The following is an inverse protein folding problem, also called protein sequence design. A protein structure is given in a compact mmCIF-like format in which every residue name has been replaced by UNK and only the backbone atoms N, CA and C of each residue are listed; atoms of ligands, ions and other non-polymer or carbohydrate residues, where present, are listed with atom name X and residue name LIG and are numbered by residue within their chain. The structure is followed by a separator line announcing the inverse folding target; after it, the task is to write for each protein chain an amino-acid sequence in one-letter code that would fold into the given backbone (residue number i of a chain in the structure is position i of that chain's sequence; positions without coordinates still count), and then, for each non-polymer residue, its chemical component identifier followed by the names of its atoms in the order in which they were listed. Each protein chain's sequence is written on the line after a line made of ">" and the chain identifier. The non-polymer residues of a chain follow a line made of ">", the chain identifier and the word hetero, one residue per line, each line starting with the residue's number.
data_IF_674577943059
#
_entry.id   IF_674577943059
#
_cell.length_a   1.000
_cell.length_b   1.000
_cell.length_c   1.000
_cell.angle_alpha   90.00
_cell.angle_beta   90.00
_cell.angle_gamma   90.00
#
_symmetry.space_group_name_H-M   'P 1'
#
loop_
_entity.id
_entity.type
_entity.pdbx_description
1 polymer ?
#
# COMPACT_ATOMS: atom_id res chain seq x y z
N UNK A 1 14.95 -7.93 36.46
CA UNK A 1 14.52 -6.26 36.06
C UNK A 1 13.63 -6.31 34.97
N UNK A 2 12.13 -6.54 34.69
CA UNK A 2 11.13 -6.67 33.52
C UNK A 2 11.56 -5.80 32.83
N UNK A 3 11.70 -5.90 31.48
CA UNK A 3 11.92 -5.74 30.36
C UNK A 3 10.65 -5.70 29.17
N UNK A 4 10.24 -4.97 28.29
CA UNK A 4 9.41 -4.78 27.44
C UNK A 4 9.86 -4.51 26.30
N UNK A 5 9.73 -5.37 25.45
CA UNK A 5 9.92 -5.79 23.67
C UNK A 5 8.96 -5.33 23.25
N UNK A 6 9.35 -4.33 22.08
CA UNK A 6 8.58 -4.65 20.65
C UNK A 6 9.16 -4.87 19.55
N UNK A 7 8.52 -5.58 18.69
CA UNK A 7 9.46 -5.71 17.54
C UNK A 7 8.42 -5.46 16.37
N UNK A 8 9.18 -4.86 14.91
CA UNK A 8 8.56 -4.61 14.14
C UNK A 8 9.61 -4.26 12.67
N UNK A 9 8.69 -4.49 11.62
CA UNK A 9 9.25 -4.41 10.26
C UNK A 9 9.18 -3.05 9.39
N UNK A 10 10.17 -2.64 9.69
CA UNK A 10 10.02 -0.94 8.45
C UNK A 10 9.90 -1.79 7.09
N UNK A 11 8.99 -1.09 6.64
CA UNK A 11 8.57 -1.69 4.86
C UNK A 11 7.97 -0.90 4.54
N UNK A 12 8.02 -1.32 2.95
CA UNK A 12 8.14 -0.01 1.71
C UNK A 12 6.93 -1.34 0.80
N UNK A 13 6.05 -0.26 0.72
CA UNK A 13 5.30 -1.02 -0.50
C UNK A 13 4.96 -0.53 -2.13
N UNK A 14 5.41 -1.34 -2.97
CA UNK A 14 5.49 -1.10 -4.60
C UNK A 14 4.02 -0.95 -5.04
N UNK A 15 3.99 -0.60 -6.45
CA UNK A 15 2.92 -0.49 -7.17
C UNK A 15 2.37 -1.69 -7.40
N UNK A 16 3.05 -2.87 -7.30
CA UNK A 16 2.56 -4.51 -7.64
C UNK A 16 2.33 -5.33 -6.23
N UNK A 17 1.98 -4.17 -5.31
CA UNK A 17 1.90 -4.45 -3.91
C UNK A 17 2.67 -5.65 -3.17
N UNK A 18 4.19 -5.66 -3.78
CA UNK A 18 5.25 -6.42 -3.27
C UNK A 18 5.86 -5.48 -1.66
N UNK A 19 6.07 -6.38 -0.91
CA UNK A 19 6.17 -5.76 0.26
C UNK A 19 7.62 -5.67 0.64
N UNK A 20 8.77 -5.18 0.52
CA UNK A 20 9.87 -4.74 0.59
C UNK A 20 10.21 -4.64 2.22
N UNK A 21 11.23 -5.49 2.85
CA UNK A 21 11.27 -5.38 4.62
C UNK A 21 12.72 -4.73 4.30
N UNK A 22 12.36 -3.09 4.84
CA UNK A 22 13.81 -2.60 4.88
C UNK A 22 14.76 -2.58 5.81
N UNK A 23 13.91 -2.51 7.40
CA UNK A 23 14.93 -2.87 8.72
C UNK A 23 13.77 -3.29 9.21
N UNK A 24 14.63 -4.33 10.08
CA UNK A 24 14.16 -4.29 11.41
C UNK A 24 13.95 -3.31 12.80
N UNK A 25 13.22 -3.41 13.12
CA UNK A 25 13.13 -2.24 14.37
C UNK A 25 13.03 -2.77 15.93
N UNK A 26 13.43 -2.84 17.00
CA UNK A 26 13.34 -3.63 18.43
C UNK A 26 13.07 -2.05 18.74
N UNK A 27 12.25 -2.00 19.76
CA UNK A 27 11.84 -1.26 20.82
C UNK A 27 12.09 -2.39 22.45
N UNK A 28 12.73 -1.92 23.53
CA UNK A 28 13.38 -2.02 24.56
C UNK A 28 12.82 -1.20 25.76
N UNK A 29 12.28 -1.37 26.69
CA UNK A 29 11.59 -0.49 27.43
C UNK A 29 12.05 -1.00 29.28
N UNK A 30 12.60 -0.49 29.76
CA UNK A 30 12.94 -1.14 31.42
C UNK A 30 12.28 -0.32 32.85
N UNK A 31 12.06 -0.94 33.34
CA UNK A 31 11.20 -0.76 34.72
C UNK A 31 11.61 0.80 35.20
N UNK A 32 13.14 1.23 34.44
CA UNK A 32 13.94 2.54 35.13
C UNK A 32 12.90 3.74 34.02
N UNK A 33 12.12 3.39 32.92
CA UNK A 33 11.70 4.18 32.16
C UNK A 33 12.92 4.26 30.92
N UNK A 34 13.80 3.92 30.87
CA UNK A 34 15.20 3.72 30.05
C UNK A 34 14.75 3.09 28.92
N UNK A 35 14.66 3.42 27.88
CA UNK A 35 14.35 2.88 26.41
C UNK A 35 15.72 2.97 24.95
N UNK A 36 15.40 1.59 24.43
CA UNK A 36 16.78 1.74 23.20
C UNK A 36 15.78 1.14 22.34
N UNK A 37 15.79 2.11 21.09
CA UNK A 37 15.56 1.47 19.95
C UNK A 37 16.70 1.06 19.06
N UNK A 38 16.69 -0.04 18.40
CA UNK A 38 17.78 -0.97 17.75
C UNK A 38 17.23 -0.99 16.09
N UNK A 39 17.89 -0.27 15.13
CA UNK A 39 17.27 -0.42 13.88
C UNK A 39 18.44 -1.63 13.39
N UNK A 40 17.67 -2.41 12.75
CA UNK A 40 18.99 -3.45 11.94
C UNK A 40 18.41 -3.57 9.94
N UNK A 41 19.06 -2.65 8.96
CA UNK A 41 18.89 -2.34 7.93
C UNK A 41 18.86 -3.89 7.35
N UNK A 42 18.18 -4.19 6.48
CA UNK A 42 18.44 -5.28 5.38
C UNK A 42 18.97 -5.07 4.28
N UNK A 43 20.33 -4.80 4.34
CA UNK A 43 21.10 -4.04 2.98
C UNK A 43 20.62 -5.22 1.54
N UNK A 44 20.48 -6.32 1.84
CA UNK A 44 20.61 -6.83 0.54
C UNK A 44 18.77 -6.89 -0.08
N UNK A 45 17.70 -6.46 0.61
CA UNK A 45 16.50 -6.54 0.41
C UNK A 45 16.68 -4.46 -0.13
N UNK A 46 17.94 -3.71 0.58
CA UNK A 46 17.45 -2.73 0.04
C UNK A 46 18.34 -2.34 -1.15
N UNK A 47 18.87 -3.26 -1.68
CA UNK A 47 19.69 -3.53 -2.97
C UNK A 47 18.54 -3.43 -4.29
N UNK A 48 17.65 -3.94 -4.04
CA UNK A 48 16.63 -4.41 -4.97
C UNK A 48 16.24 -3.11 -5.94
N UNK A 49 16.02 -2.62 -4.51
CA UNK A 49 14.86 -1.10 -4.72
C UNK A 49 15.99 0.02 -5.97
N UNK A 50 15.08 0.51 -6.95
CA UNK A 50 16.20 1.79 -7.58
C UNK A 50 15.92 3.07 -6.50
N UNK A 51 16.91 3.98 -6.94
CA UNK A 51 16.93 4.76 -5.36
C UNK A 51 15.73 5.90 -5.84
N UNK A 52 15.37 5.65 -6.67
CA UNK A 52 13.88 6.62 -7.24
C UNK A 52 12.66 6.21 -6.29
N UNK A 53 12.85 4.72 -6.08
CA UNK A 53 11.58 4.36 -5.15
C UNK A 53 12.35 4.62 -3.79
N UNK A 54 13.06 4.22 -3.15
CA UNK A 54 13.44 4.61 -1.76
C UNK A 54 14.58 5.67 -1.75
N UNK A 55 14.50 7.12 -1.04
CA UNK A 55 15.29 7.67 -0.46
C UNK A 55 16.19 7.21 0.85
N UNK A 56 16.32 6.12 1.39
CA UNK A 56 16.53 5.87 3.15
C UNK A 56 15.64 5.97 4.22
N UNK A 57 15.84 5.46 5.51
CA UNK A 57 15.29 6.25 6.45
C UNK A 57 15.61 7.17 6.91
N UNK A 58 14.39 7.80 7.14
CA UNK A 58 14.68 9.35 7.97
C UNK A 58 15.26 9.08 9.17
N UNK A 59 16.63 9.43 9.48
CA UNK A 59 17.26 9.94 10.55
C UNK A 59 18.60 8.87 10.55
N UNK A 60 18.60 7.92 9.66
CA UNK A 60 19.51 6.76 9.43
C UNK A 60 20.30 7.22 8.24
N UNK A 61 21.54 7.05 8.30
CA UNK A 61 22.76 7.19 7.61
C UNK A 61 23.05 5.39 6.96
N UNK A 62 22.70 5.15 6.13
CA UNK A 62 22.70 4.09 5.31
C UNK A 62 23.92 3.55 4.15
N UNK A 63 24.37 4.55 4.40
CA UNK A 63 26.01 4.86 3.16
C UNK A 63 27.28 4.42 4.09
N UNK A 64 26.44 4.12 5.54
CA UNK A 64 27.79 3.76 6.68
C UNK A 64 27.93 2.32 6.84
N UNK A 65 26.79 1.70 6.66
CA UNK A 65 26.66 -0.02 6.18
C UNK A 65 26.89 -0.82 7.81
N UNK A 66 26.42 0.06 8.49
CA UNK A 66 26.06 -0.19 9.52
C UNK A 66 25.18 -1.58 9.72
N UNK A 67 25.76 -2.51 10.93
CA UNK A 67 24.55 -3.81 10.88
C UNK A 67 23.32 -3.68 11.88
N UNK A 68 23.60 -2.45 12.85
CA UNK A 68 22.89 -1.89 14.08
C UNK A 68 23.06 -0.60 13.94
N UNK A 69 21.70 0.18 13.87
CA UNK A 69 21.68 1.94 14.54
C UNK A 69 21.13 1.75 15.86
N UNK A 70 21.57 2.41 16.81
CA UNK A 70 21.36 2.12 18.34
C UNK A 70 20.52 3.64 18.15
N UNK A 71 19.62 3.64 19.39
CA UNK A 71 19.31 4.84 19.96
C UNK A 71 18.46 4.58 21.54
N UNK A 72 19.68 5.28 22.31
CA UNK A 72 19.40 5.09 23.91
C UNK A 72 18.85 6.14 24.24
N UNK A 73 17.13 6.22 24.41
CA UNK A 73 16.52 7.12 24.95
C UNK A 73 16.41 8.19 24.23
N UNK A 74 16.87 7.98 23.24
CA UNK A 74 16.61 9.20 21.78
C UNK A 74 15.34 8.16 20.81
N UNK A 75 14.04 8.89 20.76
CA UNK A 75 13.24 8.60 19.59
C UNK A 75 13.53 8.74 18.44
N UNK A 76 13.62 7.72 17.32
CA UNK A 76 14.28 8.10 16.04
C UNK A 76 13.71 8.60 15.41
N UNK A 77 13.84 9.40 14.53
CA UNK A 77 13.10 10.19 13.60
C UNK A 77 11.98 9.98 13.01
N UNK A 78 12.63 8.31 12.34
CA UNK A 78 11.13 8.21 11.51
C UNK A 78 10.18 7.40 12.52
N UNK A 79 10.30 7.02 13.44
CA UNK A 79 9.19 7.06 14.47
C UNK A 79 8.45 8.32 15.52
N UNK A 80 9.44 9.40 15.39
CA UNK A 80 8.56 10.95 15.81
C UNK A 80 7.74 11.85 15.04
N UNK A 81 8.23 11.66 13.54
CA UNK A 81 7.65 12.01 12.45
C UNK A 81 6.12 11.46 12.54
N UNK A 82 5.52 9.85 12.75
CA UNK A 82 5.05 9.07 12.57
C UNK A 82 3.77 8.95 13.34
N UNK A 83 4.58 8.70 14.68
CA UNK A 83 3.85 8.62 15.96
C UNK A 83 3.29 9.78 16.84
N UNK A 84 2.08 9.75 17.43
CA UNK A 84 1.73 10.91 18.05
C UNK A 84 2.85 11.40 19.46
N UNK A 85 2.91 12.10 19.68
CA UNK A 85 3.70 12.65 20.59
C UNK A 85 3.43 12.25 22.14
N UNK A 86 3.82 12.52 22.94
CA UNK A 86 3.51 12.48 24.64
C UNK A 86 2.30 13.41 25.17
N UNK A 87 2.58 14.78 24.59
CA UNK A 87 2.25 15.85 24.99
C UNK A 87 0.90 16.55 24.17
N UNK A 88 0.53 15.36 22.99
CA UNK A 88 -0.68 15.87 22.44
C UNK A 88 -2.40 15.66 23.23
N UNK A 89 -2.74 16.43 23.41
CA UNK A 89 -3.78 16.67 24.05
C UNK A 89 -5.38 15.66 23.78
N UNK A 90 -5.42 14.92 22.94
CA UNK A 90 -6.17 13.87 22.31
C UNK A 90 -5.74 12.87 22.37
N UNK A 91 -4.24 12.70 22.85
CA UNK A 91 -3.24 11.20 23.28
C UNK A 91 -4.56 10.32 23.35
N UNK A 92 -5.44 10.05 24.44
CA UNK A 92 -5.98 8.98 25.21
C UNK A 92 -7.27 8.23 24.21
N UNK A 93 -7.46 9.42 23.42
CA UNK A 93 -8.35 9.14 22.19
C UNK A 93 -7.93 8.18 21.39
N UNK A 94 -6.95 8.31 20.97
CA UNK A 94 -5.95 8.02 20.25
C UNK A 94 -5.75 6.30 20.31
N UNK A 95 -5.13 6.29 21.83
CA UNK A 95 -4.88 5.23 22.19
C UNK A 95 -6.20 4.38 22.68
N UNK A 96 -7.42 5.08 23.12
CA UNK A 96 -8.63 3.85 23.42
C UNK A 96 -9.19 3.31 21.60
N UNK A 97 -8.58 4.33 20.58
CA UNK A 97 -8.98 3.64 19.38
C UNK A 97 -8.34 2.38 19.07
N UNK A 98 -7.13 2.47 19.32
CA UNK A 98 -5.99 1.54 18.72
C UNK A 98 -6.44 0.39 19.68
N UNK A 99 -7.25 0.12 20.93
CA UNK A 99 -6.93 -0.34 21.72
C UNK A 99 -5.42 -0.59 23.18
N UNK A 100 -5.07 0.90 22.97
CA UNK A 100 -3.66 0.46 24.22
C UNK A 100 -4.07 1.32 25.14
N UNK A 101 -2.91 1.13 26.52
CA UNK A 101 -3.24 1.47 27.53
C UNK A 101 -2.60 2.79 27.87
N UNK A 102 -1.16 2.65 27.01
CA UNK A 102 0.16 3.19 26.98
C UNK A 102 0.46 3.84 26.25
N UNK A 103 1.10 4.50 25.56
CA UNK A 103 1.86 4.63 24.78
C UNK A 103 3.20 4.24 24.32
N UNK A 104 3.12 3.17 23.81
CA UNK A 104 4.38 2.67 22.81
C UNK A 104 4.20 2.93 21.53
N UNK A 105 5.02 4.00 20.98
CA UNK A 105 5.42 4.85 19.74
C UNK A 105 5.26 3.46 18.50
N UNK A 106 6.50 2.09 18.63
CA UNK A 106 6.34 1.25 18.15
C UNK A 106 5.23 0.76 17.60
N UNK A 107 4.49 0.13 18.89
CA UNK A 107 3.37 -0.16 19.09
C UNK A 107 2.15 -0.30 18.28
N UNK A 108 2.00 1.35 18.85
CA UNK A 108 0.79 2.62 17.92
C UNK A 108 1.25 2.50 16.26
N UNK A 109 2.40 2.58 15.82
CA UNK A 109 2.83 2.02 14.09
C UNK A 109 2.40 1.26 13.99
N UNK A 110 2.74 0.12 14.87
CA UNK A 110 1.93 -1.27 14.30
C UNK A 110 0.60 -1.40 13.68
N UNK A 111 -0.02 -1.02 14.90
CA UNK A 111 -1.60 -1.07 15.10
C UNK A 111 -2.59 -0.17 14.18
N UNK A 112 -1.68 0.84 13.62
CA UNK A 112 -2.34 1.51 12.89
C UNK A 112 -1.90 1.87 11.68
N UNK A 113 -1.09 1.36 11.48
CA UNK A 113 -0.48 0.60 9.98
C UNK A 113 -0.42 2.22 8.93
N UNK A 114 0.10 3.12 9.71
CA UNK A 114 0.66 4.54 9.40
C UNK A 114 1.50 4.79 8.44
N UNK A 115 1.03 5.17 7.18
CA UNK A 115 1.90 5.37 6.06
C UNK A 115 2.29 7.12 6.38
N UNK A 116 3.66 7.94 5.82
CA UNK A 116 3.53 9.00 5.83
C UNK A 116 3.83 8.92 4.30
N UNK A 117 3.03 9.93 3.94
CA UNK A 117 2.88 10.48 2.29
C UNK A 117 4.19 10.86 1.55
N UNK A 118 5.51 11.38 2.37
CA UNK A 118 6.88 11.84 1.88
C UNK A 118 7.56 10.24 1.16
N UNK A 119 7.64 8.80 1.72
CA UNK A 119 8.54 8.26 1.67
C UNK A 119 8.12 6.71 1.37
N UNK A 120 6.79 6.56 1.80
CA UNK A 120 5.73 5.58 1.94
C UNK A 120 5.71 4.37 2.73
N UNK A 121 6.92 4.69 3.59
CA UNK A 121 7.36 3.47 4.36
C UNK A 121 6.29 3.20 6.06
N UNK A 122 6.26 2.04 6.55
CA UNK A 122 5.25 1.90 7.26
C UNK A 122 5.89 0.57 8.00
N UNK A 123 5.49 0.75 9.04
CA UNK A 123 6.14 -0.66 10.24
C UNK A 123 4.86 -1.53 10.10
N UNK A 124 5.12 -2.56 10.14
CA UNK A 124 4.04 -3.75 10.48
C UNK A 124 4.94 -4.86 11.28
N UNK A 125 3.47 -5.78 11.88
CA UNK A 125 4.31 -6.81 12.99
C UNK A 125 5.00 -8.04 12.23
N UNK A 126 6.68 -8.20 12.63
CA UNK A 126 7.16 -9.26 11.97
C UNK A 126 6.75 -10.66 11.69
N UNK A 127 6.71 -10.79 10.62
CA UNK A 127 5.85 -11.90 10.13
C UNK A 127 7.11 -13.05 9.24
N UNK A 128 7.53 -14.24 9.77
CA UNK A 128 8.28 -15.06 8.73
C UNK A 128 7.70 -16.08 7.47
N UNK A 129 7.97 -15.22 6.53
CA UNK A 129 7.51 -15.54 4.95
C UNK A 129 8.83 -16.58 4.09
N UNK A 130 9.36 -17.22 4.73
CA UNK A 130 10.24 -18.17 4.41
C UNK A 130 9.09 -19.40 3.98
N UNK A 131 9.98 -19.60 2.57
CA UNK A 131 9.38 -20.59 1.31
C UNK A 131 9.66 -21.90 1.49
N UNK A 132 9.47 -22.87 2.10
CA UNK A 132 9.96 -24.27 2.50
C UNK A 132 8.92 -25.71 1.85
N UNK A 133 8.90 -26.06 0.48
CA UNK A 133 8.40 -27.31 0.08
C UNK A 133 8.85 -27.68 -0.73
N UNK A 134 8.44 -29.33 -1.19
CA UNK A 134 8.64 -30.26 -2.17
C UNK A 134 8.26 -29.91 -3.98
N UNK A 135 7.36 -28.95 -4.18
CA UNK A 135 7.30 -28.79 -5.40
C UNK A 135 6.50 -26.84 -5.39
N UNK A 136 6.93 -26.57 -6.52
CA UNK A 136 6.92 -24.78 -7.04
C UNK A 136 5.23 -24.57 -7.19
N UNK A 137 4.50 -25.96 -7.61
CA UNK A 137 3.10 -26.11 -7.97
C UNK A 137 2.22 -25.37 -6.55
N UNK A 138 2.64 -25.81 -5.27
CA UNK A 138 1.93 -25.42 -4.35
C UNK A 138 1.84 -24.23 -3.50
N UNK A 139 2.21 -23.24 -4.50
CA UNK A 139 2.62 -21.96 -4.20
C UNK A 139 1.36 -21.19 -5.32
N UNK A 140 0.44 -22.32 -6.08
CA UNK A 140 -0.23 -22.02 -7.12
C UNK A 140 -0.07 -22.50 -8.33
N UNK A 141 -1.68 -22.29 -8.92
CA UNK A 141 -1.63 -22.86 -10.42
C UNK A 141 -0.98 -22.05 -11.66
N UNK A 142 -1.18 -20.93 -11.27
CA UNK A 142 -0.99 -19.97 -12.15
C UNK A 142 0.67 -19.13 -12.38
N UNK A 143 1.25 -19.32 -13.27
CA UNK A 143 2.61 -18.58 -13.24
C UNK A 143 2.64 -17.18 -12.24
N UNK A 144 1.78 -16.40 -12.79
CA UNK A 144 1.19 -14.88 -12.05
C UNK A 144 1.43 -15.05 -10.54
N UNK A 145 0.69 -16.42 -10.36
CA UNK A 145 0.71 -16.16 -8.48
C UNK A 145 1.68 -16.64 -7.72
N UNK A 146 2.30 -17.72 -8.57
CA UNK A 146 3.68 -18.57 -8.41
C UNK A 146 4.76 -17.24 -8.52
N UNK A 147 5.24 -16.17 -9.52
CA UNK A 147 5.84 -15.62 -9.41
C UNK A 147 5.69 -14.86 -8.44
N UNK A 148 4.60 -13.89 -8.13
CA UNK A 148 4.17 -13.13 -6.84
C UNK A 148 4.27 -13.45 -5.42
N UNK A 149 4.26 -14.92 -5.32
CA UNK A 149 4.55 -15.37 -4.13
C UNK A 149 6.12 -15.33 -3.84
N UNK A 150 6.70 -15.94 -4.72
CA UNK A 150 7.96 -16.33 -4.62
C UNK A 150 8.91 -14.75 -4.32
N UNK A 151 8.55 -13.25 -5.26
CA UNK A 151 8.78 -11.94 -5.13
C UNK A 151 8.56 -11.36 -3.89
N UNK A 152 7.21 -11.86 -3.19
CA UNK A 152 7.00 -11.36 -1.62
C UNK A 152 7.80 -11.90 -0.76
N UNK A 153 8.32 -13.15 -0.72
CA UNK A 153 9.13 -13.74 0.23
C UNK A 153 10.55 -13.22 -0.44
N UNK A 154 11.24 -13.23 -1.40
CA UNK A 154 12.47 -12.50 -1.75
C UNK A 154 12.21 -10.66 -1.08
N UNK A 155 11.46 -9.97 -1.71
CA UNK A 155 11.20 -8.44 -1.10
C UNK A 155 11.55 -8.50 0.76
N UNK A 156 10.50 -9.72 0.97
CA UNK A 156 10.88 -9.56 2.59
C UNK A 156 12.07 -10.29 3.39
N UNK A 157 13.31 -10.40 1.97
CA UNK A 157 14.40 -10.65 3.09
C UNK A 157 14.53 -12.22 3.07
N UNK A 158 13.16 -12.94 2.82
CA UNK A 158 13.32 -14.33 3.56
C UNK A 158 13.91 -15.19 2.03
N UNK A 159 14.11 -16.57 2.46
CA UNK A 159 14.96 -17.50 1.63
C UNK A 159 13.88 -18.55 1.07
N UNK A 160 14.09 -19.28 0.40
CA UNK A 160 12.99 -19.93 -0.55
C UNK A 160 14.01 -20.76 -0.99
N UNK A 161 12.86 -22.27 -0.50
CA UNK A 161 13.66 -23.49 -1.20
C UNK A 161 11.93 -24.75 -1.62
N UNK A 162 12.42 -24.64 -2.96
CA UNK A 162 11.66 -25.27 -3.82
C UNK A 162 12.21 -26.36 -4.77
N UNK A 163 12.00 -27.50 -4.49
CA UNK A 163 12.48 -28.52 -5.59
C UNK A 163 14.22 -28.43 -5.14
N UNK A 164 14.32 -28.32 -6.47
CA UNK A 164 15.88 -27.93 -7.08
C UNK A 164 16.22 -26.41 -7.09
N UNK A 165 15.46 -24.93 -6.18
CA UNK A 165 15.71 -24.09 -6.49
C UNK A 165 15.55 -23.25 -4.99
N UNK A 166 16.82 -23.08 -4.97
CA UNK A 166 16.94 -22.40 -3.62
C UNK A 166 17.44 -20.92 -4.20
N UNK A 167 17.01 -20.21 -3.16
CA UNK A 167 17.25 -18.33 -3.42
C UNK A 167 17.39 -17.82 -1.61
N UNK A 168 18.57 -17.18 -1.47
CA UNK A 168 19.05 -16.90 -0.84
C UNK A 168 19.96 -15.71 -0.46
N UNK A 169 20.31 -15.13 0.35
CA UNK A 169 21.16 -13.69 -0.18
C UNK A 169 22.44 -13.53 -1.09
N UNK A 170 23.04 -15.11 -1.69
CA UNK A 170 24.04 -15.03 -2.42
C UNK A 170 23.41 -14.61 -3.99
N UNK A 171 22.25 -15.19 -3.98
CA UNK A 171 21.74 -15.13 -5.24
C UNK A 171 20.14 -14.45 -5.32
N UNK A 172 19.98 -13.74 -4.72
CA UNK A 172 18.31 -13.11 -4.33
C UNK A 172 18.44 -12.08 -5.27
N UNK A 173 19.28 -11.29 -5.76
CA UNK A 173 19.58 -10.29 -6.99
C UNK A 173 18.99 -10.74 -7.91
N UNK A 174 19.72 -11.50 -8.69
CA UNK A 174 19.60 -12.64 -9.97
C UNK A 174 18.21 -13.27 -10.31
N UNK A 175 17.55 -13.75 -8.94
CA UNK A 175 16.04 -14.27 -9.65
C UNK A 175 15.30 -13.03 -9.38
N UNK A 176 15.17 -11.83 -7.96
CA UNK A 176 14.62 -11.06 -8.07
C UNK A 176 14.48 -10.35 -9.30
N UNK A 177 15.15 -9.94 -10.37
CA UNK A 177 15.76 -9.54 -11.64
C UNK A 177 14.35 -10.47 -12.66
N UNK A 178 14.92 -11.81 -12.57
CA UNK A 178 14.64 -12.67 -13.38
C UNK A 178 12.86 -12.91 -13.41
N UNK A 179 12.20 -13.02 -11.37
CA UNK A 179 11.06 -12.91 -12.02
C UNK A 179 10.40 -11.82 -11.55
N UNK A 180 10.81 -10.54 -11.53
CA UNK A 180 10.05 -9.62 -12.22
C UNK A 180 9.89 -9.23 -13.34
N UNK A 181 11.27 -9.70 -14.48
CA UNK A 181 10.70 -9.58 -15.82
C UNK A 181 9.83 -10.88 -16.34
N UNK A 182 9.58 -12.06 -15.54
CA UNK A 182 8.45 -12.76 -15.52
C UNK A 182 7.31 -12.38 -15.26
N UNK A 183 7.16 -11.59 -14.16
CA UNK A 183 5.89 -10.89 -13.70
C UNK A 183 5.07 -10.15 -14.51
N UNK A 184 6.59 -9.03 -14.54
CA UNK A 184 5.65 -8.12 -15.82
C UNK A 184 5.59 -8.13 -17.12
N UNK A 185 5.61 -9.11 -17.71
CA UNK A 185 5.89 -9.91 -18.91
C UNK A 185 4.24 -10.34 -18.92
N UNK A 186 4.14 -11.22 -18.18
CA UNK A 186 2.85 -11.66 -17.66
C UNK A 186 2.17 -11.27 -17.70
N UNK A 187 2.01 -10.06 -16.32
CA UNK A 187 0.46 -9.31 -16.16
C UNK A 187 0.77 -8.57 -17.47
N UNK A 188 1.57 -8.09 -18.13
CA UNK A 188 1.24 -7.42 -19.44
C UNK A 188 0.73 -8.17 -19.98
N UNK A 189 0.66 -9.34 -20.53
CA UNK A 189 -0.09 -10.45 -21.51
C UNK A 189 -1.62 -10.50 -20.84
N UNK A 190 -1.87 -10.81 -19.49
CA UNK A 190 -3.09 -11.12 -19.04
C UNK A 190 -3.75 -9.71 -18.78
N UNK A 191 -3.48 -8.39 -19.10
CA UNK A 191 -3.75 -6.94 -19.28
C UNK A 191 -4.25 -7.27 -20.91
N UNK A 192 -3.74 -7.37 -21.84
CA UNK A 192 -4.23 -7.48 -23.10
C UNK A 192 -5.33 -8.35 -23.29
N UNK A 193 -4.72 -9.52 -22.82
CA UNK A 193 -6.38 -10.58 -23.38
C UNK A 193 -7.37 -10.17 -22.43
N UNK A 194 -7.38 -9.46 -21.42
CA UNK A 194 -8.79 -9.13 -20.60
C UNK A 194 -9.01 -7.96 -21.17
N UNK A 195 -8.32 -6.71 -21.70
CA UNK A 195 -8.57 -5.68 -22.98
C UNK A 195 -9.19 -6.06 -24.08
N UNK A 196 -8.96 -7.34 -25.04
CA UNK A 196 -9.22 -7.94 -26.05
C UNK A 196 -10.51 -8.83 -25.92
N UNK A 197 -10.67 -9.37 -24.64
CA UNK A 197 -12.11 -9.96 -24.10
C UNK A 197 -13.52 -8.89 -24.12
N UNK A 198 -12.94 -7.26 -23.38
CA UNK A 198 -13.97 -6.63 -23.41
C UNK A 198 -14.26 -5.72 -24.88
N UNK A 199 -13.19 -5.60 -24.89
CA UNK A 199 -13.30 -4.80 -26.79
C UNK A 199 -14.41 -5.40 -27.87
N UNK A 200 -14.17 -7.23 -27.62
CA UNK A 200 -15.01 -7.91 -28.39
C UNK A 200 -16.25 -8.15 -27.53
N UNK A 201 -16.34 -8.16 -26.19
CA UNK A 201 -17.87 -7.80 -25.72
C UNK A 201 -18.49 -6.67 -26.08
N UNK A 202 -17.87 -5.22 -26.44
CA UNK A 202 -18.44 -4.46 -26.33
C UNK A 202 -19.13 -4.30 -27.89
N UNK A 203 -18.28 -5.20 -28.34
CA UNK A 203 -18.49 -4.91 -30.31
C UNK A 203 -19.71 -5.59 -30.38
N UNK A 204 -19.83 -6.88 -29.59
CA UNK A 204 -20.82 -7.92 -29.53
C UNK A 204 -22.35 -7.69 -28.75
N UNK A 205 -22.07 -6.18 -28.57
CA UNK A 205 -23.15 -5.71 -27.44
C UNK A 205 -23.80 -6.14 -26.25
N UNK A 206 -22.56 -6.86 -25.59
CA UNK A 206 -22.82 -8.18 -24.68
C UNK A 206 -22.30 -7.21 -23.44
N UNK A 207 -21.52 -6.20 -23.64
CA UNK A 207 -21.19 -5.47 -22.22
C UNK A 207 -21.75 -4.73 -22.22
N UNK A 208 -22.69 -4.47 -20.93
CA UNK A 208 -23.76 -3.22 -20.83
C UNK A 208 -23.20 -2.06 -20.03
N UNK A 209 -22.20 -2.47 -19.46
CA UNK A 209 -21.43 -1.47 -18.47
C UNK A 209 -22.48 -1.44 -17.01
N UNK A 210 -21.81 -0.44 -15.94
CA UNK A 210 -23.48 -0.53 -15.02
C UNK A 210 -24.16 -0.12 -15.27
N UNK A 211 -25.55 -0.38 -15.15
CA UNK A 211 -26.46 -0.04 -15.53
C UNK A 211 -27.03 1.71 -15.66
N UNK A 212 -27.57 2.48 -16.39
CA UNK A 212 -27.57 3.72 -16.09
C UNK A 212 -29.28 4.06 -15.04
N UNK A 213 -28.24 5.11 -14.13
CA UNK A 213 -29.84 5.50 -13.34
C UNK A 213 -30.78 5.72 -13.64
N UNK A 214 -32.04 5.27 -13.65
CA UNK A 214 -33.35 5.76 -14.39
C UNK A 214 -33.54 6.64 -13.53
N UNK A 215 -33.58 7.79 -14.21
CA UNK A 215 -34.25 9.11 -14.09
C UNK A 215 -35.15 9.65 -15.06
N UNK A 216 -36.64 9.98 -14.49
CA UNK A 216 -37.19 10.65 -15.48
C UNK A 216 -36.91 11.66 -16.28
N UNK A 217 -36.91 12.11 -17.40
CA UNK A 217 -36.39 12.47 -18.24
C UNK A 217 -37.12 13.93 -18.18
N UNK A 218 -38.66 14.39 -17.91
CA UNK A 218 -38.68 15.78 -17.59
C UNK A 218 -38.18 16.24 -16.22
N UNK A 219 -38.26 15.59 -15.63
CA UNK A 219 -37.50 16.19 -14.11
C UNK A 219 -35.98 16.14 -14.59
N UNK A 220 -35.54 15.34 -14.81
CA UNK A 220 -33.60 15.78 -15.63
C UNK A 220 -34.00 17.17 -15.89
N UNK A 221 -34.57 17.42 -17.33
CA UNK A 221 -34.80 18.62 -17.91
C UNK A 221 -34.90 19.72 -16.99
N UNK A 222 -35.82 20.05 -16.07
CA UNK A 222 -36.03 20.78 -15.38
C UNK A 222 -34.55 21.23 -14.38
N UNK A 223 -34.18 20.57 -13.51
CA UNK A 223 -33.10 20.48 -13.16
C UNK A 223 -31.62 21.07 -13.76
N UNK A 224 -31.68 20.55 -14.94
CA UNK A 224 -30.58 21.18 -15.97
C UNK A 224 -30.90 22.57 -15.96
N UNK A 225 -32.01 22.72 -16.48
CA UNK A 225 -32.54 24.25 -16.65
C UNK A 225 -32.27 25.62 -15.54
N UNK A 226 -32.66 24.76 -14.54
CA UNK A 226 -32.39 25.16 -13.33
C UNK A 226 -31.08 26.09 -12.43
N UNK A 227 -30.41 24.82 -13.16
CA UNK A 227 -28.63 24.60 -12.44
C UNK A 227 -27.76 26.05 -13.80
N UNK A 228 -28.69 25.76 -15.37
CA UNK A 228 -27.79 26.27 -16.19
C UNK A 228 -28.14 27.91 -15.92
N UNK A 229 -29.61 28.24 -15.26
CA UNK A 229 -30.27 29.19 -15.03
C UNK A 229 -29.17 29.75 -13.69
N UNK A 230 -28.91 29.20 -13.39
CA UNK A 230 -27.51 29.44 -11.46
C UNK A 230 -28.88 29.36 -10.40
N UNK A 231 -30.16 28.87 -10.88
CA UNK A 231 -30.84 28.87 -9.16
C UNK A 231 -30.70 28.01 -8.10
N UNK A 232 -29.75 26.74 -8.65
CA UNK A 232 -29.72 25.60 -7.80
C UNK A 232 -27.90 25.59 -7.94
N UNK A 233 -27.03 25.15 -7.03
CA UNK A 233 -25.60 24.41 -7.45
C UNK A 233 -25.62 23.13 -7.68
N UNK A 234 -24.35 22.86 -8.17
CA UNK A 234 -24.15 21.46 -8.86
C UNK A 234 -24.41 20.45 -7.81
N UNK A 235 -24.46 20.14 -6.11
CA UNK A 235 -24.62 19.85 -5.27
C UNK A 235 -26.27 19.41 -5.26
N UNK A 236 -26.75 20.66 -4.94
CA UNK A 236 -28.14 20.81 -4.87
C UNK A 236 -28.79 19.48 -6.19
N UNK A 237 -28.41 20.18 -7.53
CA UNK A 237 -28.94 19.23 -8.83
C UNK A 237 -28.83 17.67 -8.51
N UNK A 238 -27.60 17.64 -7.75
CA UNK A 238 -27.14 15.67 -7.81
C UNK A 238 -27.75 15.12 -6.65
N UNK A 239 -27.78 15.91 -5.67
CA UNK A 239 -28.78 15.29 -4.98
C UNK A 239 -30.84 15.29 -5.24
N UNK A 240 -31.30 16.60 -5.96
CA UNK A 240 -32.58 16.04 -6.38
C UNK A 240 -32.65 15.16 -7.35
N UNK A 241 -31.68 14.65 -8.05
CA UNK A 241 -31.61 13.51 -9.17
C UNK A 241 -31.02 12.21 -8.38
N UNK A 242 -30.87 12.37 -7.18
CA UNK A 242 -30.39 11.23 -6.54
C UNK A 242 -29.10 10.52 -6.91
N UNK A 243 -27.86 10.87 -7.75
CA UNK A 243 -26.92 10.98 -8.06
C UNK A 243 -25.76 11.76 -7.78
N UNK A 244 -24.28 11.24 -7.63
CA UNK A 244 -23.15 11.96 -7.37
C UNK A 244 -22.87 12.78 -8.13
N UNK A 245 -22.61 14.01 -7.87
CA UNK A 245 -21.47 14.90 -8.66
C UNK A 245 -21.22 14.86 -9.97
N UNK A 246 -20.45 14.25 -9.78
CA UNK A 246 -19.53 13.46 -11.04
C UNK A 246 -20.33 12.91 -12.27
N UNK A 247 -21.74 12.09 -11.62
CA UNK A 247 -22.50 11.74 -12.59
C UNK A 247 -23.78 13.01 -13.20
N UNK A 248 -23.79 13.83 -12.36
CA UNK A 248 -24.40 15.34 -13.04
C UNK A 248 -23.59 15.94 -13.97
N UNK A 249 -22.53 16.08 -13.43
CA UNK A 249 -21.58 16.89 -14.79
C UNK A 249 -21.32 15.96 -16.08
N UNK A 250 -21.46 14.64 -16.04
CA UNK A 250 -21.16 13.80 -17.43
C UNK A 250 -22.76 14.09 -17.98
N UNK A 251 -23.89 13.72 -17.42
CA UNK A 251 -25.52 13.98 -17.89
C UNK A 251 -25.70 15.52 -18.42
N UNK A 252 -25.20 16.68 -17.49
CA UNK A 252 -25.66 17.64 -18.43
C UNK A 252 -24.23 17.79 -19.12
N UNK A 253 -23.47 17.04 -19.34
CA UNK A 253 -22.70 17.76 -20.53
C UNK A 253 -23.14 17.07 -21.84
N UNK A 254 -23.69 15.98 -22.12
CA UNK A 254 -24.84 15.01 -22.80
C UNK A 254 -25.59 15.45 -23.11
N UNK A 255 -26.38 16.63 -21.84
CA UNK A 255 -27.51 17.70 -22.42
C UNK A 255 -27.34 18.37 -23.03
N UNK A 256 -25.95 19.35 -22.78
CA UNK A 256 -25.64 20.51 -23.83
C UNK A 256 -25.48 20.07 -25.09
N UNK A 257 -24.97 19.26 -25.46
CA UNK A 257 -24.26 18.57 -26.59
C UNK A 257 -25.75 18.15 -27.69
N UNK A 258 -26.38 17.81 -27.14
CA UNK A 258 -27.68 17.51 -27.53
C UNK A 258 -28.68 18.67 -28.01
N UNK A 259 -28.54 19.96 -27.07
CA UNK A 259 -29.16 21.32 -27.19
C UNK A 259 -28.52 22.22 -28.03
N UNK A 260 -27.01 21.78 -28.40
CA UNK A 260 -26.53 22.42 -28.90
C UNK A 260 -26.33 22.01 -30.14
N UNK A 261 -26.78 20.65 -30.73
CA UNK A 261 -27.43 20.14 -32.12
C UNK A 261 -28.81 20.56 -32.84
N UNK A 262 -29.54 20.55 -31.76
CA UNK A 262 -31.25 21.39 -32.49
C UNK A 262 -30.83 22.72 -32.40
#
# INVERSE_FOLDING_TARGET
>A
MREWVTFGDICLKDEYNLVYKIAEITYREREDESFIYEIRPNYSVISLLKVTDFQGIPGLDLDLRKEVYIRENIVPVFISERAPSKNREDLWDLLEECGMQYLNQLEWLIRTDTQYSGDKLFVQRHEDKTIDIDSIRQLGNRSAVICHKLLDTICYGNDVRAESIIIDDKNRRQYFDLLTALYSTERKYLNSQRNTGIQSSIRQGKFKGRTRIKIDKLAEMEIFTDYANKKINSAEAAHMLGISTSTFFRRYKEYKNHVNML
#
